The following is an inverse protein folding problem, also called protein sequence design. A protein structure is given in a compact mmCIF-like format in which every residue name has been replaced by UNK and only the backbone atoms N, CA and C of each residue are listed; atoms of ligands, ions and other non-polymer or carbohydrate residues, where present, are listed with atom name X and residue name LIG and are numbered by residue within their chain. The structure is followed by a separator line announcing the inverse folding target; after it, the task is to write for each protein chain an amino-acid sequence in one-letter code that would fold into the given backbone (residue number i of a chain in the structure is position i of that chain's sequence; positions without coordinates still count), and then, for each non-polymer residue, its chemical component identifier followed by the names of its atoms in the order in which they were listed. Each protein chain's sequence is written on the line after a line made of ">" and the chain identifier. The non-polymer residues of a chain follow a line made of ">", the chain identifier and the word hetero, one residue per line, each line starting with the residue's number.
data_IF_297661085735
#
_entry.id   IF_297661085735
#
_cell.length_a   1.000
_cell.length_b   1.000
_cell.length_c   1.000
_cell.angle_alpha   90.00
_cell.angle_beta   90.00
_cell.angle_gamma   90.00
#
_symmetry.space_group_name_H-M   'P 1'
#
loop_
_entity.id
_entity.type
_entity.pdbx_description
1 polymer ?
#
# COMPACT_ATOMS: atom_id res chain seq x y z
N UNK A 1 1.70 25.96 14.69
CA UNK A 1 1.38 24.59 14.29
C UNK A 1 0.97 23.70 15.06
N UNK A 2 0.10 23.26 14.70
CA UNK A 2 -1.09 22.60 15.49
C UNK A 2 -0.45 21.47 16.61
N UNK A 3 0.01 21.78 17.47
CA UNK A 3 0.11 20.88 18.72
C UNK A 3 -1.12 19.41 18.54
N UNK A 4 -1.06 18.30 18.76
CA UNK A 4 -1.35 17.42 18.79
C UNK A 4 -2.09 17.18 20.22
N UNK A 5 -3.21 17.88 20.71
CA UNK A 5 -3.98 18.06 22.01
C UNK A 5 -3.23 16.51 22.68
N UNK A 6 -2.55 16.52 23.75
CA UNK A 6 -2.27 15.08 24.88
C UNK A 6 -1.55 14.20 24.23
N UNK A 7 -0.36 14.65 23.42
CA UNK A 7 0.27 13.81 22.15
C UNK A 7 1.99 14.50 22.18
N UNK A 8 2.77 14.04 22.80
CA UNK A 8 3.92 14.11 22.88
C UNK A 8 4.59 14.06 21.84
N UNK A 9 5.88 14.29 21.38
CA UNK A 9 6.82 13.68 20.55
C UNK A 9 7.24 12.79 21.31
N UNK A 10 8.12 11.66 20.95
CA UNK A 10 8.68 10.64 21.31
C UNK A 10 9.59 10.27 20.28
N UNK A 11 10.54 9.82 20.79
CA UNK A 11 11.82 9.32 19.80
C UNK A 11 11.94 8.00 18.60
N UNK A 12 11.50 6.94 19.11
CA UNK A 12 10.93 6.40 18.14
C UNK A 12 9.19 6.32 18.20
N UNK A 13 8.91 5.91 16.76
CA UNK A 13 7.43 5.38 16.35
C UNK A 13 6.55 4.29 17.02
N UNK A 14 7.60 3.37 17.58
CA UNK A 14 6.81 2.33 18.46
C UNK A 14 6.38 2.72 19.50
N UNK A 15 6.72 3.54 20.36
CA UNK A 15 6.56 4.37 21.66
C UNK A 15 5.16 4.99 21.52
N UNK A 16 4.70 5.55 20.69
CA UNK A 16 3.76 6.12 20.21
C UNK A 16 2.47 4.45 20.11
N UNK A 17 1.08 4.86 20.79
CA UNK A 17 -0.13 4.30 20.01
C UNK A 17 -0.32 4.47 19.21
N UNK A 18 -1.31 3.33 18.71
CA UNK A 18 -1.76 3.33 17.09
C UNK A 18 -3.25 4.73 17.26
N UNK A 19 -3.56 5.26 18.80
CA UNK A 19 -4.65 6.43 19.27
C UNK A 19 -3.66 7.64 19.11
N UNK A 20 -2.83 7.53 19.57
CA UNK A 20 -1.92 8.47 19.03
C UNK A 20 -1.34 8.65 17.80
N UNK A 21 -1.13 8.02 16.96
CA UNK A 21 -0.34 7.83 15.64
C UNK A 21 -1.73 8.46 15.00
N UNK A 22 -2.66 8.01 15.25
CA UNK A 22 -4.30 8.97 14.42
C UNK A 22 -4.22 9.60 14.40
N UNK A 23 -4.13 10.60 15.71
CA UNK A 23 -4.53 11.68 16.34
C UNK A 23 -3.33 12.62 15.42
N UNK A 24 -1.94 12.38 15.62
CA UNK A 24 -1.03 13.15 14.59
C UNK A 24 -1.68 12.86 13.03
N UNK A 25 -1.66 12.46 12.43
CA UNK A 25 -2.17 11.98 10.93
C UNK A 25 -3.67 12.36 11.14
N UNK A 26 -4.61 12.70 11.93
CA UNK A 26 -5.90 13.54 11.60
C UNK A 26 -5.11 14.72 11.56
N UNK A 27 -4.61 15.69 12.59
CA UNK A 27 -3.66 16.98 12.54
C UNK A 27 -2.98 17.09 11.00
N UNK A 28 -2.18 15.98 10.54
CA UNK A 28 -1.34 16.07 9.26
C UNK A 28 -2.42 16.47 8.25
N UNK A 29 -3.63 15.76 8.07
CA UNK A 29 -4.63 15.53 7.61
C UNK A 29 -5.49 17.17 7.28
N UNK A 30 -5.55 17.64 8.23
CA UNK A 30 -6.13 18.72 8.51
C UNK A 30 -5.47 19.92 8.33
N UNK A 31 -3.67 19.69 8.33
CA UNK A 31 -2.68 21.17 8.32
C UNK A 31 -3.13 21.92 6.75
N UNK A 32 -4.02 21.69 6.18
CA UNK A 32 -4.23 22.53 4.68
C UNK A 32 -3.14 22.42 3.49
N UNK A 33 -2.71 20.88 3.55
CA UNK A 33 -2.04 20.70 2.67
C UNK A 33 -0.62 19.54 2.46
N UNK A 34 0.01 19.01 2.04
CA UNK A 34 0.53 18.40 1.90
C UNK A 34 1.94 18.81 2.79
N UNK A 35 2.57 19.86 2.13
CA UNK A 35 3.94 20.35 2.75
C UNK A 35 3.37 20.63 4.58
N UNK A 36 2.24 21.30 4.78
CA UNK A 36 2.28 21.61 6.29
C UNK A 36 1.78 20.23 7.08
N UNK A 37 1.47 19.04 6.43
CA UNK A 37 0.97 17.49 6.73
C UNK A 37 2.36 17.33 6.96
N UNK A 38 2.97 17.51 6.27
CA UNK A 38 4.39 17.14 6.62
C UNK A 38 5.21 17.99 7.60
N UNK A 39 5.46 18.98 7.85
CA UNK A 39 5.65 19.67 8.80
C UNK A 39 5.55 19.17 10.10
N UNK A 40 4.50 18.63 10.64
CA UNK A 40 3.40 17.88 11.94
C UNK A 40 4.02 16.52 12.14
N UNK A 41 4.44 16.16 10.85
CA UNK A 41 5.01 14.59 10.68
C UNK A 41 6.55 14.96 11.56
N UNK A 42 7.16 15.72 10.62
CA UNK A 42 8.67 15.82 11.79
C UNK A 42 8.56 16.61 13.06
N UNK A 43 7.69 17.17 13.32
CA UNK A 43 7.16 17.49 14.89
C UNK A 43 7.31 16.43 15.86
N UNK A 44 6.43 15.02 15.53
CA UNK A 44 6.21 13.80 16.46
C UNK A 44 7.45 12.78 15.20
N UNK A 45 8.72 12.94 14.93
CA UNK A 45 9.52 12.15 14.70
C UNK A 45 9.10 11.25 13.56
N UNK A 46 7.97 10.78 13.03
CA UNK A 46 7.48 10.65 11.45
C UNK A 46 8.03 10.24 10.60
N UNK A 47 9.35 10.81 10.23
CA UNK A 47 10.11 10.83 9.12
C UNK A 47 11.26 11.34 9.36
N UNK A 48 12.80 11.59 8.37
CA UNK A 48 13.23 12.25 8.94
C UNK A 48 13.33 13.78 9.06
N UNK A 49 14.40 14.88 9.44
CA UNK A 49 14.48 16.15 9.67
C UNK A 49 13.75 16.91 8.30
N UNK A 50 14.48 16.49 7.41
CA UNK A 50 14.20 17.16 5.99
C UNK A 50 12.41 17.03 5.57
N UNK A 51 12.08 15.84 6.27
CA UNK A 51 10.21 15.23 6.07
C UNK A 51 10.70 14.26 5.02
N UNK A 52 11.65 13.65 5.05
CA UNK A 52 11.80 12.52 3.92
C UNK A 52 11.31 11.18 4.37
N UNK A 53 11.15 10.07 4.08
CA UNK A 53 11.21 8.81 4.20
C UNK A 53 12.54 7.74 4.43
N UNK A 54 13.65 7.14 5.25
CA UNK A 54 14.25 6.25 4.84
C UNK A 54 13.76 4.70 5.37
N UNK A 55 12.81 4.53 5.89
CA UNK A 55 12.12 3.28 6.28
C UNK A 55 12.78 3.10 8.03
N UNK A 56 12.88 3.74 8.57
CA UNK A 56 13.18 3.99 10.13
C UNK A 56 12.03 4.04 10.83
N UNK A 57 10.92 4.35 10.45
CA UNK A 57 9.64 4.77 11.46
C UNK A 57 9.25 3.49 11.22
N UNK A 58 9.48 2.38 12.46
CA UNK A 58 8.72 1.32 12.19
C UNK A 58 7.79 0.99 13.76
N UNK A 59 6.60 0.78 13.38
CA UNK A 59 6.01 0.21 14.39
C UNK A 59 5.49 -1.39 14.99
N UNK A 60 5.92 -1.70 16.06
CA UNK A 60 5.74 -3.15 16.04
C UNK A 60 3.92 -3.17 16.37
N UNK A 61 3.84 -4.66 15.48
CA UNK A 61 2.26 -4.79 15.06
C UNK A 61 1.88 -6.23 15.72
N UNK A 62 1.40 -6.52 16.44
CA UNK A 62 0.87 -7.96 16.94
C UNK A 62 -0.64 -7.88 16.72
N UNK A 63 -0.87 -9.22 15.70
CA UNK A 63 -2.13 -9.53 15.60
C UNK A 63 -2.88 -10.52 16.29
N UNK A 64 -4.72 -10.59 16.73
CA UNK A 64 -4.89 -10.88 17.90
C UNK A 64 -4.55 -12.67 17.69
N UNK A 65 -4.10 -13.07 16.32
CA UNK A 65 -3.94 -14.52 16.06
C UNK A 65 -2.23 -14.52 16.83
N UNK A 66 -1.71 -14.01 17.40
CA UNK A 66 -0.35 -14.14 17.76
C UNK A 66 0.88 -13.86 17.06
N UNK A 67 0.52 -13.61 15.96
CA UNK A 67 1.36 -13.07 14.76
C UNK A 67 2.13 -11.67 15.16
N UNK A 68 3.30 -11.65 14.39
CA UNK A 68 4.34 -10.35 15.22
C UNK A 68 5.14 -9.95 14.05
N UNK A 69 4.51 -8.73 13.37
CA UNK A 69 5.60 -7.89 12.41
C UNK A 69 5.36 -6.78 12.70
N UNK A 70 6.32 -5.78 12.13
CA UNK A 70 6.21 -4.47 11.95
C UNK A 70 5.72 -3.76 10.87
N UNK A 71 5.03 -2.67 11.44
CA UNK A 71 4.44 -1.59 10.22
C UNK A 71 5.26 -0.57 9.85
N UNK A 72 5.75 -0.35 8.77
CA UNK A 72 6.75 0.95 8.22
C UNK A 72 5.86 1.86 7.46
N UNK A 73 5.84 3.36 7.66
CA UNK A 73 5.62 4.46 7.20
C UNK A 73 5.97 4.22 5.39
N UNK A 74 5.61 4.26 4.29
CA UNK A 74 5.58 3.88 2.94
C UNK A 74 5.26 5.39 2.55
N UNK A 75 3.90 5.82 2.94
CA UNK A 75 3.79 7.94 2.97
C UNK A 75 3.11 8.32 3.48
N UNK A 76 3.79 9.59 3.06
CA UNK A 76 3.01 11.09 3.71
C UNK A 76 1.92 11.85 3.05
N UNK A 77 0.92 11.95 3.60
CA UNK A 77 0.11 12.59 2.69
C UNK A 77 -0.13 12.26 1.47
N UNK A 78 -0.52 11.31 1.24
CA UNK A 78 -0.04 10.28 -0.15
C UNK A 78 -2.27 9.82 -0.70
N UNK A 79 -2.24 9.42 0.03
CA UNK A 79 -3.53 8.28 -0.46
C UNK A 79 -4.76 9.47 -0.49
N UNK A 80 -5.81 9.60 -1.23
CA UNK A 80 -6.56 10.33 -1.29
C UNK A 80 -7.86 9.90 0.19
N UNK A 81 -8.17 10.08 0.94
CA UNK A 81 -9.54 9.62 1.80
C UNK A 81 -10.28 9.28 1.09
N UNK A 82 -11.07 8.30 1.39
CA UNK A 82 -12.69 8.02 0.83
C UNK A 82 -13.82 9.24 1.28
N UNK A 83 -14.66 9.40 0.21
CA UNK A 83 -15.70 10.43 0.64
C UNK A 83 -15.23 11.87 1.23
N UNK A 84 -13.79 11.95 0.96
CA UNK A 84 -13.20 13.28 0.77
C UNK A 84 -12.25 13.55 0.21
N UNK A 85 -11.98 15.00 -0.36
CA UNK A 85 -10.70 15.76 -0.89
C UNK A 85 -9.18 15.57 -0.24
N UNK A 86 -9.51 15.70 1.28
CA UNK A 86 -8.55 15.42 2.04
C UNK A 86 -7.48 14.08 1.16
N UNK A 87 -5.90 14.28 2.11
CA UNK A 87 -5.56 13.23 1.90
C UNK A 87 -5.10 13.01 3.32
N UNK A 88 -4.76 11.33 3.59
CA UNK A 88 -4.67 10.76 4.72
C UNK A 88 -3.34 10.90 5.08
N UNK A 89 -3.20 11.09 6.96
CA UNK A 89 -2.31 11.53 6.91
C UNK A 89 -0.84 10.52 6.64
N UNK A 90 -1.07 9.27 7.04
CA UNK A 90 -0.07 8.22 6.80
C UNK A 90 -0.72 7.20 6.41
N UNK A 91 0.45 6.40 5.59
CA UNK A 91 0.16 5.21 4.79
C UNK A 91 1.09 4.41 5.17
N UNK A 92 1.06 3.06 6.04
CA UNK A 92 1.49 2.26 6.52
C UNK A 92 1.57 1.16 5.41
N UNK A 93 2.65 0.62 5.57
CA UNK A 93 3.01 -1.30 5.02
C UNK A 93 3.35 -2.38 6.12
N UNK A 94 2.78 -3.71 6.16
CA UNK A 94 3.69 -4.38 7.12
C UNK A 94 4.98 -4.91 6.26
N UNK A 95 5.41 -4.82 6.74
CA UNK A 95 7.25 -5.50 6.63
C UNK A 95 7.46 -6.82 6.15
N UNK A 96 6.74 -7.61 7.00
CA UNK A 96 6.87 -9.00 6.77
C UNK A 96 5.39 -9.33 6.17
N UNK A 97 4.79 -10.44 5.38
CA UNK A 97 4.00 -11.05 5.08
C UNK A 97 3.06 -11.05 6.14
N UNK A 98 1.83 -10.98 6.27
CA UNK A 98 0.71 -11.37 7.36
C UNK A 98 0.27 -13.13 7.41
N UNK A 99 0.15 -13.20 6.14
CA UNK A 99 -0.50 -14.74 5.21
C UNK A 99 -0.16 -15.01 4.22
N UNK A 100 -0.67 -16.11 4.06
CA UNK A 100 -0.56 -17.17 2.07
C UNK A 100 -2.00 -17.82 2.33
N UNK A 101 -1.91 -16.42 1.22
CA UNK A 101 -3.32 -16.99 0.76
C UNK A 101 -3.58 -16.64 -1.27
N UNK A 102 -4.43 -17.29 -1.87
CA UNK A 102 -4.80 -17.04 -3.14
C UNK A 102 -4.76 -15.40 -3.65
N UNK A 103 -5.03 -14.91 -4.22
CA UNK A 103 -5.74 -13.53 -4.76
C UNK A 103 -6.92 -14.21 -5.17
N UNK A 104 -7.18 -15.13 -6.03
CA UNK A 104 -8.42 -15.78 -6.06
C UNK A 104 -9.08 -17.33 -6.34
N UNK A 105 -9.79 -17.47 -5.28
CA UNK A 105 -9.71 -19.15 -5.46
C UNK A 105 -10.31 -20.20 -6.63
N UNK A 106 -10.73 -19.30 -7.43
CA UNK A 106 -11.83 -19.42 -8.83
C UNK A 106 -10.74 -19.38 -10.41
N UNK A 107 -9.50 -19.47 -9.62
CA UNK A 107 -8.36 -19.04 -10.88
C UNK A 107 -8.87 -17.75 -11.97
N UNK A 108 -7.81 -16.66 -12.48
CA UNK A 108 -8.07 -15.75 -13.26
C UNK A 108 -8.24 -14.81 -12.33
N UNK A 109 -8.58 -13.59 -13.62
CA UNK A 109 -8.18 -12.09 -12.99
C UNK A 109 -9.84 -11.17 -13.27
N UNK A 110 -10.79 -11.65 -13.39
CA UNK A 110 -11.91 -11.62 -14.18
C UNK A 110 -12.57 -10.72 -12.95
N UNK A 111 -12.74 -9.56 -13.10
CA UNK A 111 -13.63 -8.14 -12.08
C UNK A 111 -12.52 -7.53 -11.67
N UNK A 112 -10.93 -7.95 -11.58
CA UNK A 112 -10.13 -7.51 -11.58
C UNK A 112 -9.80 -7.32 -10.08
N UNK A 113 -9.12 -5.73 -9.12
CA UNK A 113 -8.95 -6.22 -7.71
C UNK A 113 -10.28 -6.02 -6.79
N UNK A 114 -10.99 -5.15 -7.71
CA UNK A 114 -12.31 -4.92 -7.18
C UNK A 114 -13.59 -5.81 -7.07
N UNK A 115 -13.48 -6.98 -7.53
CA UNK A 115 -13.94 -8.41 -7.75
C UNK A 115 -13.21 -9.24 -6.61
N UNK A 116 -11.92 -8.99 -6.49
CA UNK A 116 -10.96 -10.29 -5.76
C UNK A 116 -11.28 -10.61 -4.60
N UNK A 117 -10.89 -12.24 -4.14
CA UNK A 117 -11.17 -12.63 -2.79
C UNK A 117 -10.18 -12.13 -1.87
N UNK A 118 -9.19 -11.79 -2.07
CA UNK A 118 -8.08 -11.42 -1.24
C UNK A 118 -8.31 -9.80 -1.14
N UNK A 119 -9.43 -8.88 -1.78
CA UNK A 119 -9.85 -7.66 -1.48
C UNK A 119 -11.15 -7.47 -0.23
N UNK A 120 -11.74 -8.83 -0.58
CA UNK A 120 -12.93 -9.10 0.47
C UNK A 120 -12.77 -9.54 1.49
N UNK A 121 -11.46 -10.21 1.80
CA UNK A 121 -11.02 -10.60 3.13
C UNK A 121 -10.16 -9.73 3.53
N UNK A 122 -9.42 -9.03 3.00
CA UNK A 122 -8.58 -7.82 3.74
C UNK A 122 -9.75 -7.14 4.40
N UNK A 123 -10.42 -6.72 3.45
CA UNK A 123 -11.64 -5.66 3.71
C UNK A 123 -12.92 -5.89 4.92
N UNK A 124 -12.86 -6.99 5.03
CA UNK A 124 -13.85 -7.70 6.16
C UNK A 124 -13.37 -8.60 7.17
N UNK A 125 -12.61 -10.24 7.26
CA UNK A 125 -12.52 -10.77 7.84
C UNK A 125 -11.21 -10.32 8.55
N UNK A 126 -10.10 -10.15 7.39
CA UNK A 126 -8.81 -9.72 8.14
C UNK A 126 -8.96 -8.41 9.21
N UNK A 127 -9.96 -7.49 9.32
CA UNK A 127 -9.96 -6.54 10.11
C UNK A 127 -9.78 -6.99 11.63
N UNK A 128 -10.48 -7.99 11.75
CA UNK A 128 -10.23 -8.97 13.14
C UNK A 128 -9.29 -9.16 13.86
N UNK A 129 -8.53 -9.81 13.10
CA UNK A 129 -7.18 -9.72 13.38
C UNK A 129 -6.16 -8.66 13.91
N UNK A 130 -6.60 -7.16 13.35
CA UNK A 130 -5.87 -5.96 14.01
C UNK A 130 -6.44 -5.61 15.33
N UNK A 131 -5.25 -5.20 16.54
CA UNK A 131 -5.47 -4.85 17.36
C UNK A 131 -6.90 -3.78 17.12
N UNK A 132 -7.64 -3.68 18.55
CA UNK A 132 -8.57 -3.00 18.74
C UNK A 132 -8.94 -1.20 18.53
N UNK A 133 -7.70 -0.73 18.80
CA UNK A 133 -7.11 0.47 18.76
C UNK A 133 -7.16 1.08 17.15
N UNK A 134 -6.22 -0.13 16.96
CA UNK A 134 -5.40 0.39 15.01
C UNK A 134 -6.81 0.07 14.19
N UNK A 135 -7.40 -1.11 14.54
CA UNK A 135 -8.98 -1.42 13.59
C UNK A 135 -9.70 -0.20 13.88
N UNK A 136 -10.12 0.44 14.86
CA UNK A 136 -10.80 1.37 14.71
C UNK A 136 -10.15 2.84 14.34
N UNK A 137 -9.18 2.94 13.93
CA UNK A 137 -7.97 4.26 13.53
C UNK A 137 -8.13 4.12 12.22
N UNK A 138 -8.37 3.23 11.87
CA UNK A 138 -8.08 2.93 9.97
C UNK A 138 -9.24 3.40 9.30
N UNK A 139 -8.59 4.67 8.54
CA UNK A 139 -9.62 5.24 7.84
C UNK A 139 -9.55 4.45 5.89
N UNK A 140 -10.77 4.47 5.54
CA UNK A 140 -10.97 4.08 4.30
C UNK A 140 -9.91 4.71 3.27
N UNK A 141 -9.73 4.61 1.96
CA UNK A 141 -8.62 5.30 0.80
C UNK A 141 -9.44 5.14 -0.06
N UNK A 142 -9.46 6.16 -1.38
CA UNK A 142 -9.46 5.67 -2.82
C UNK A 142 -8.57 5.27 -2.96
N UNK A 143 -8.57 3.73 -4.25
CA UNK A 143 -7.61 2.95 -4.58
C UNK A 143 -7.87 2.53 -5.99
N UNK A 144 -7.24 3.24 -6.93
CA UNK A 144 -7.41 2.70 -8.40
C UNK A 144 -6.91 1.51 -8.62
N UNK A 145 -7.67 0.79 -9.78
CA UNK A 145 -6.87 -0.26 -10.08
C UNK A 145 -7.50 -0.66 -11.42
N UNK A 146 -6.79 -1.69 -12.21
CA UNK A 146 -7.91 -2.44 -13.09
C UNK A 146 -8.86 -3.13 -12.27
N UNK A 147 -10.30 -2.71 -12.39
CA UNK A 147 -11.10 -3.42 -12.10
C UNK A 147 -12.32 -4.62 -13.22
N UNK A 148 -11.44 -4.71 -14.28
CA UNK A 148 -11.91 -5.94 -15.02
C UNK A 148 -11.49 -6.92 -15.70
N UNK A 149 -10.07 -6.99 -15.09
CA UNK A 149 -8.76 -8.03 -15.90
C UNK A 149 -8.49 -7.95 -17.01
N UNK A 150 -8.07 -8.78 -17.76
CA UNK A 150 -7.90 -8.75 -19.06
C UNK A 150 -8.60 -7.60 -19.80
N UNK A 151 -8.24 -6.72 -20.56
CA UNK A 151 -8.37 -5.30 -21.03
C UNK A 151 -7.34 -4.96 -22.00
N UNK A 152 -7.52 -3.55 -22.75
CA UNK A 152 -6.68 -2.89 -23.26
C UNK A 152 -7.14 -1.04 -23.31
N UNK A 153 -7.72 -1.31 -22.38
CA UNK A 153 -8.19 0.48 -21.82
C UNK A 153 -8.07 0.94 -20.49
N UNK A 154 -7.42 1.76 -20.37
CA UNK A 154 -6.92 2.67 -19.00
C UNK A 154 -8.20 2.79 -18.77
N UNK A 155 -9.86 3.08 -19.03
CA UNK A 155 -11.47 3.63 -18.72
C UNK A 155 -11.10 2.01 -17.73
N UNK A 156 -10.84 0.98 -17.64
CA UNK A 156 -11.23 -0.19 -16.59
C UNK A 156 -11.04 0.28 -15.52
N UNK A 157 -9.41 1.13 -15.63
CA UNK A 157 -8.83 1.41 -14.54
C UNK A 157 -9.93 2.31 -13.67
N UNK A 158 -10.50 1.81 -12.35
CA UNK A 158 -11.90 2.49 -11.51
C UNK A 158 -11.35 2.54 -10.33
N UNK A 159 -12.16 2.99 -9.25
CA UNK A 159 -12.06 3.35 -7.72
C UNK A 159 -12.31 2.51 -7.04
N UNK A 160 -12.07 1.83 -6.04
CA UNK A 160 -12.69 1.21 -5.11
C UNK A 160 -12.20 2.23 -3.39
N UNK A 161 -12.99 1.76 -2.45
CA UNK A 161 -12.83 2.53 -0.95
C UNK A 161 -12.02 1.22 -0.24
N UNK A 162 -11.20 1.31 0.16
CA UNK A 162 -10.34 0.70 0.79
C UNK A 162 -9.55 0.76 2.36
N UNK A 163 -10.08 -0.31 2.62
CA UNK A 163 -9.21 0.34 4.69
C UNK A 163 -8.06 -0.52 4.13
N UNK A 164 -7.95 -1.67 3.47
CA UNK A 164 -7.15 -2.84 3.76
C UNK A 164 -6.73 -3.07 2.70
N UNK A 165 -5.48 -2.66 2.04
CA UNK A 165 -5.09 -2.96 0.11
C UNK A 165 -3.78 -3.57 0.07
N UNK A 166 -2.96 -4.11 -1.11
CA UNK A 166 -2.22 -4.33 -1.39
C UNK A 166 -1.65 -3.59 -2.48
N UNK A 167 -0.14 -2.67 -2.61
CA UNK A 167 0.25 -2.33 -3.31
C UNK A 167 -0.45 -2.13 -4.67
N UNK A 168 -0.30 -1.09 -5.76
CA UNK A 168 -0.56 -1.46 -7.55
C UNK A 168 1.65 -1.50 -7.47
N UNK A 169 1.74 -1.90 -9.19
CA UNK A 169 2.55 -1.76 -9.76
C UNK A 169 3.44 -0.56 -9.71
N UNK A 170 2.22 0.40 -10.16
CA UNK A 170 2.65 2.00 -10.37
C UNK A 170 3.51 2.74 -8.80
N UNK A 171 2.67 2.24 -7.45
CA UNK A 171 2.94 2.51 -6.52
C UNK A 171 4.22 1.97 -5.87
N UNK A 172 4.79 0.45 -6.44
CA UNK A 172 6.29 0.39 -6.00
C UNK A 172 7.17 1.15 -6.74
N UNK A 173 6.81 1.01 -8.34
CA UNK A 173 8.36 1.26 -9.36
C UNK A 173 8.43 3.09 -9.88
N UNK A 174 6.90 3.41 -9.31
CA UNK A 174 6.23 4.51 -10.18
C UNK A 174 5.71 4.53 -11.37
N UNK A 175 6.25 5.94 -12.53
CA UNK A 175 5.36 5.38 -13.78
C UNK A 175 6.11 5.06 -14.42
N UNK A 176 5.55 4.48 -15.20
CA UNK A 176 5.81 2.76 -16.14
C UNK A 176 6.42 3.32 -17.98
N UNK A 177 7.53 3.12 -18.70
CA UNK A 177 7.39 3.64 -20.16
C UNK A 177 6.36 2.37 -20.95
N UNK A 178 6.44 2.75 -22.34
CA UNK A 178 6.01 1.94 -23.38
C UNK A 178 6.51 1.08 -23.55
N UNK A 179 7.80 1.54 -23.22
CA UNK A 179 9.04 0.26 -24.08
C UNK A 179 9.15 -0.77 -22.83
N UNK A 180 8.88 -0.19 -21.90
CA UNK A 180 9.75 -1.43 -20.97
C UNK A 180 8.65 -2.76 -20.63
N UNK A 181 7.51 -2.69 -21.74
CA UNK A 181 6.48 -4.08 -22.93
C UNK A 181 6.99 -4.31 -23.50
N UNK A 182 6.22 -5.68 -24.17
CA UNK A 182 6.84 -6.62 -25.38
C UNK A 182 5.54 -5.37 -26.39
N UNK A 183 6.16 -5.58 -27.60
CA UNK A 183 5.34 -4.54 -28.50
C UNK A 183 3.71 -4.86 -28.37
N UNK A 184 3.38 -6.31 -28.24
CA UNK A 184 2.05 -6.39 -28.34
C UNK A 184 1.34 -5.99 -26.72
N UNK A 185 2.16 -5.46 -26.13
CA UNK A 185 1.62 -5.74 -24.33
C UNK A 185 2.04 -3.82 -24.07
N UNK A 186 2.61 -3.29 -24.76
CA UNK A 186 2.75 -1.47 -24.61
C UNK A 186 1.59 -0.81 -23.97
N UNK A 187 0.38 -1.05 -24.53
CA UNK A 187 -0.70 -0.35 -23.82
C UNK A 187 -1.13 -0.73 -22.13
N UNK A 188 -0.40 -1.50 -21.58
CA UNK A 188 -0.45 -2.09 -20.09
C UNK A 188 -0.01 -0.94 -19.75
N UNK A 189 1.59 -0.16 -20.13
CA UNK A 189 1.81 1.06 -19.17
C UNK A 189 0.73 2.09 -18.83
N UNK A 190 0.03 2.42 -19.60
CA UNK A 190 -1.29 3.45 -19.38
C UNK A 190 -1.95 2.85 -18.68
N UNK A 191 -2.68 1.54 -18.07
CA UNK A 191 -3.37 1.25 -17.25
C UNK A 191 -2.55 1.26 -16.21
N UNK A 192 -1.66 0.91 -15.68
CA UNK A 192 -0.86 0.46 -14.71
C UNK A 192 -0.74 1.85 -14.48
N UNK A 193 -0.06 3.32 -15.00
CA UNK A 193 -0.01 4.23 -14.85
C UNK A 193 -1.23 4.94 -14.00
N UNK A 194 -2.11 4.56 -14.40
CA UNK A 194 -3.84 5.16 -13.96
C UNK A 194 -4.20 4.66 -12.33
N UNK A 195 -3.15 3.82 -11.79
CA UNK A 195 -3.59 2.90 -11.08
C UNK A 195 -2.76 3.81 -9.14
N UNK A 196 -2.08 5.13 -9.62
CA UNK A 196 -1.21 5.66 -8.24
C UNK A 196 -0.37 6.30 -8.63
N UNK A 197 0.43 6.67 -7.97
CA UNK A 197 1.90 7.17 -7.87
C UNK A 197 2.91 6.72 -7.00
N UNK A 198 4.04 6.59 -7.26
CA UNK A 198 5.01 5.69 -6.48
C UNK A 198 5.47 6.50 -4.54
N UNK A 199 5.19 5.34 -3.85
CA UNK A 199 5.04 5.38 -2.91
C UNK A 199 6.68 6.38 -2.34
N UNK A 200 6.50 7.31 -1.43
CA UNK A 200 7.94 7.71 -0.81
C UNK A 200 9.05 7.23 -0.50
N UNK A 201 8.51 5.54 -0.07
CA UNK A 201 9.27 5.16 0.66
C UNK A 201 10.26 3.94 -0.57
N UNK A 202 9.47 3.95 -1.34
CA UNK A 202 10.09 2.71 -2.67
C UNK A 202 10.64 3.79 -3.22
N UNK A 203 10.10 5.34 -3.48
CA UNK A 203 11.39 5.96 -4.13
C UNK A 203 12.49 5.82 -3.75
N UNK A 204 12.84 6.50 -2.22
CA UNK A 204 14.07 5.84 -1.60
C UNK A 204 14.73 4.98 -1.76
N UNK A 205 14.07 3.85 -1.80
CA UNK A 205 15.03 2.53 -2.19
C UNK A 205 15.31 2.30 -3.77
N UNK A 206 15.08 3.59 -4.31
CA UNK A 206 15.34 3.58 -5.43
C UNK A 206 14.53 2.34 -6.33
N UNK A 207 13.46 1.62 -6.09
CA UNK A 207 12.47 0.46 -6.07
C UNK A 207 12.34 1.09 -7.91
N UNK A 208 12.92 0.19 -9.07
CA UNK A 208 12.07 0.06 -10.18
C UNK A 208 11.78 -1.32 -11.08
N UNK A 209 11.08 -0.94 -12.01
CA UNK A 209 10.72 -1.73 -12.79
C UNK A 209 11.67 -2.59 -13.39
N UNK A 210 11.16 -4.10 -13.56
CA UNK A 210 12.21 -5.24 -13.42
C UNK A 210 13.89 -5.39 -12.54
N UNK A 211 13.68 -3.72 -11.78
CA UNK A 211 15.16 -3.99 -10.61
C UNK A 211 14.81 -4.92 -9.37
N UNK A 212 15.99 -5.31 -9.07
CA UNK A 212 15.50 -5.97 -7.34
C UNK A 212 15.82 -5.31 -6.30
N UNK A 213 15.46 -4.77 -5.36
CA UNK A 213 15.47 -4.16 -4.18
C UNK A 213 15.03 -5.33 -3.10
N UNK A 214 16.49 -5.14 -2.36
CA UNK A 214 16.22 -6.33 -1.23
C UNK A 214 15.67 -5.50 -0.15
N UNK A 215 15.24 -4.11 0.25
CA UNK A 215 14.57 -3.95 0.98
C UNK A 215 13.23 -3.83 1.15
N UNK A 216 12.66 -4.48 -0.15
CA UNK A 216 10.84 -4.92 -0.20
C UNK A 216 10.96 -5.92 -0.36
N UNK A 217 12.28 -7.18 -0.22
CA UNK A 217 12.47 -8.32 -0.43
C UNK A 217 11.41 -9.10 1.21
N UNK A 218 10.58 -10.25 0.51
CA UNK A 218 10.20 -10.88 2.22
C UNK A 218 10.40 -12.67 1.65
N UNK A 219 10.21 -13.03 2.82
CA UNK A 219 9.88 -14.55 2.98
C UNK A 219 9.73 -15.46 1.77
N UNK A 220 8.47 -14.83 1.00
CA UNK A 220 7.77 -15.48 -0.35
C UNK A 220 7.72 -14.64 -1.36
N UNK A 221 7.21 -14.83 -2.29
CA UNK A 221 6.80 -13.99 -3.17
C UNK A 221 5.49 -13.08 -2.50
N UNK A 222 4.96 -11.96 -2.77
CA UNK A 222 3.68 -10.93 -2.22
C UNK A 222 2.88 -10.09 -3.06
N UNK A 223 1.98 -10.20 -3.13
CA UNK A 223 0.69 -9.95 -3.82
C UNK A 223 0.50 -8.64 -4.01
N UNK A 224 0.33 -7.95 -5.33
CA UNK A 224 0.00 -6.68 -5.85
C UNK A 224 -1.18 -6.65 -6.19
N UNK A 225 -1.93 -5.53 -6.05
CA UNK A 225 -3.12 -5.63 -6.65
C UNK A 225 -3.29 -5.01 -8.06
N UNK A 226 -2.49 -4.84 -8.42
CA UNK A 226 -2.45 -5.43 -10.52
C UNK A 226 -2.38 -6.88 -10.92
N UNK A 227 -3.55 -6.52 -11.92
CA UNK A 227 -3.74 -8.12 -12.34
C UNK A 227 -2.91 -7.49 -14.15
N UNK A 228 -2.37 -8.65 -14.59
CA UNK A 228 -1.95 -8.54 -16.05
C UNK A 228 -3.39 -8.52 -16.80
N UNK A 229 -2.94 -6.89 -17.46
CA UNK A 229 -4.61 -6.99 -18.71
C UNK A 229 -4.12 -8.11 -20.20
N UNK A 230 -3.01 -8.36 -19.99
CA UNK A 230 -2.77 -9.34 -21.30
C UNK A 230 -3.17 -10.20 -21.35
N UNK A 231 -3.50 -11.22 -19.92
CA UNK A 231 -3.95 -12.82 -19.48
C UNK A 231 -5.02 -12.22 -18.37
N UNK A 232 -5.38 -13.58 -18.43
CA UNK A 232 -7.30 -13.63 -17.88
C UNK A 232 -6.41 -14.85 -16.33
N UNK A 233 -5.35 -15.31 -16.38
CA UNK A 233 -4.88 -16.05 -15.45
C UNK A 233 -3.74 -15.71 -14.33
N UNK A 234 -3.55 -14.51 -14.58
CA UNK A 234 -1.77 -13.64 -14.05
C UNK A 234 -2.10 -12.17 -13.62
N UNK A 235 -1.50 -12.11 -11.93
CA UNK A 235 -1.66 -11.16 -11.01
C UNK A 235 0.03 -10.69 -10.91
N UNK A 236 0.60 -9.37 -10.50
CA UNK A 236 1.58 -9.19 -10.85
C UNK A 236 1.90 -9.87 -9.21
N UNK A 237 3.14 -9.66 -8.83
CA UNK A 237 4.05 -10.45 -7.58
C UNK A 237 5.63 -9.35 -7.54
N UNK A 238 5.85 -9.02 -6.22
CA UNK A 238 6.86 -9.18 -5.75
C UNK A 238 7.58 -10.42 -5.34
N UNK A 239 8.45 -10.77 -6.44
CA UNK A 239 9.73 -11.91 -5.84
C UNK A 239 10.44 -11.82 -4.80
N UNK A 240 10.83 -13.11 -3.96
CA UNK A 240 11.88 -13.01 -3.14
C UNK A 240 13.19 -12.22 -3.11
N UNK A 241 13.54 -12.03 -4.30
CA UNK A 241 14.22 -11.21 -4.13
C UNK A 241 14.28 -9.72 -4.28
N UNK A 242 12.75 -9.36 -4.24
CA UNK A 242 12.19 -7.85 -4.61
C UNK A 242 12.17 -7.36 -5.80
N UNK A 243 11.87 -8.09 -6.57
CA UNK A 243 12.28 -8.01 -8.41
C UNK A 243 10.55 -7.71 -8.43
N UNK A 244 9.92 -6.46 -9.26
CA UNK A 244 8.62 -5.91 -9.39
C UNK A 244 8.43 -5.96 -10.47
N UNK A 245 8.81 -7.44 -11.25
CA UNK A 245 8.35 -7.77 -12.58
C UNK A 245 7.88 -9.56 -12.65
N UNK A 246 7.63 -9.57 -11.67
CA UNK A 246 7.08 -11.31 -11.82
C UNK A 246 5.24 -11.43 -11.69
N UNK A 247 5.14 -12.58 -12.24
CA UNK A 247 3.57 -12.52 -12.39
C UNK A 247 2.84 -14.58 -11.73
N UNK A 248 1.99 -14.41 -11.17
CA UNK A 248 1.66 -15.71 -10.40
C UNK A 248 0.27 -16.03 -10.93
N UNK A 249 0.25 -17.39 -11.23
CA UNK A 249 -1.53 -17.89 -11.08
C UNK A 249 -2.46 -17.28 -9.77
N UNK A 250 -3.32 -16.81 -9.96
CA UNK A 250 -3.75 -16.21 -8.67
C UNK A 250 -4.30 -17.48 -7.87
N UNK A 251 -5.01 -18.30 -8.34
CA UNK A 251 -5.22 -19.53 -7.35
C UNK A 251 -4.00 -19.86 -6.65
N UNK A 252 -2.86 -19.40 -6.79
CA UNK A 252 -1.58 -19.98 -6.21
C UNK A 252 -1.37 -19.85 -5.13
N UNK A 253 -0.98 -19.44 -3.98
CA UNK A 253 -0.69 -19.07 -2.26
C UNK A 253 0.42 -17.85 -3.00
N UNK A 254 0.26 -16.62 -2.72
CA UNK A 254 0.99 -15.24 -2.50
C UNK A 254 0.90 -15.25 -1.04
N UNK A 255 2.00 -14.20 -1.11
CA UNK A 255 2.20 -13.64 0.01
C UNK A 255 1.48 -12.28 0.47
N UNK A 256 0.57 -12.17 1.70
CA UNK A 256 0.24 -10.67 1.74
C UNK A 256 1.07 -9.63 2.89
N UNK A 257 0.91 -8.52 2.08
CA UNK A 257 1.81 -7.43 3.03
C UNK A 257 1.02 -6.22 3.06
N UNK A 258 -0.19 -6.27 3.90
CA UNK A 258 -1.36 -4.90 3.58
C UNK A 258 -0.88 -3.87 4.01
N UNK A 259 -1.10 -2.66 3.14
CA UNK A 259 -1.21 -1.61 3.33
C UNK A 259 -2.69 -1.36 4.15
N UNK A 260 -2.61 -0.18 4.67
CA UNK A 260 -3.57 1.26 5.69
C UNK A 260 -2.93 2.34 6.03
N UNK A 261 -4.24 3.06 5.66
CA UNK A 261 -4.24 4.79 6.21
C UNK A 261 -4.58 4.58 7.42
N UNK A 262 -4.29 5.60 8.17
CA UNK A 262 -4.48 6.45 9.51
C UNK A 262 -4.80 8.45 9.10
#
# INVERSE_FOLDING_TARGET
>A
MGSVTGVYPKSRMDDYSWDELARIARVMSAAGGKWRGIEVAKEYNLCTPSGSLNGAQKKTLRLKNGLCTDAVIIGLMHDKRAYSDDLAGISFQTVNCVTFVPMNSYGGNRYGWQGSDLRHWLNSEFLRFLPDDLSRSIIPVEKRTNNKGKTNGSSDVTETNDQIWVPSLVELVGLLDRDSFLDHARFTADIYNAEGKQYELYKYYDVVFGGGCSEISKEWCWWERSCLPTYDDLWWVVNKMGFVDRSRDPASNGGVAPCFCL
#
